data_IF_525682745586
#
_entry.id   IF_525682745586
#
_cell.length_a   1.000
_cell.length_b   1.000
_cell.length_c   1.000
_cell.angle_alpha   90.00
_cell.angle_beta   90.00
_cell.angle_gamma   90.00
#
_symmetry.space_group_name_H-M   'P 1'
#
loop_
_entity.id
_entity.type
_entity.pdbx_description
1 polymer ?
#
# COMPACT_ATOMS: atom_id res chain seq x y z
N UNK A 1 40.13 23.35 4.37
CA UNK A 1 40.19 22.13 4.35
C UNK A 1 39.56 21.70 2.70
N UNK A 2 39.68 21.89 1.80
CA UNK A 2 39.37 21.13 0.43
C UNK A 2 39.17 20.11 0.49
N UNK A 3 38.03 19.71 0.28
CA UNK A 3 37.28 18.22 0.55
C UNK A 3 37.54 17.29 -0.52
N UNK A 4 38.79 16.78 -0.51
CA UNK A 4 39.22 15.97 -1.74
C UNK A 4 38.78 14.68 -2.18
N UNK A 5 37.25 14.47 -2.56
CA UNK A 5 36.68 13.21 -2.79
C UNK A 5 36.20 13.88 -4.32
N UNK A 6 36.22 12.23 -5.15
CA UNK A 6 35.51 12.61 -6.31
C UNK A 6 34.42 11.64 -6.35
N UNK A 7 33.47 12.16 -6.75
CA UNK A 7 31.81 11.67 -7.22
C UNK A 7 32.11 10.93 -8.56
N UNK A 8 31.33 9.92 -8.48
CA UNK A 8 31.36 8.78 -9.62
C UNK A 8 29.81 8.49 -9.56
N UNK A 9 29.16 8.54 -10.93
CA UNK A 9 27.64 8.42 -11.09
C UNK A 9 27.69 6.90 -11.50
N UNK A 10 26.82 6.22 -10.87
CA UNK A 10 26.62 4.60 -11.21
C UNK A 10 25.06 4.23 -11.34
N UNK A 11 24.89 3.63 -12.24
CA UNK A 11 23.52 3.35 -12.14
C UNK A 11 23.19 1.86 -12.18
N UNK A 12 22.59 1.49 -11.60
CA UNK A 12 22.77 -0.19 -11.12
C UNK A 12 21.11 -0.69 -11.92
N UNK A 13 20.95 -1.54 -12.88
CA UNK A 13 19.69 -1.77 -13.18
C UNK A 13 19.99 -3.40 -13.00
N UNK A 14 18.52 -3.86 -12.10
CA UNK A 14 18.16 -5.28 -11.80
C UNK A 14 16.96 -5.60 -11.82
N UNK A 15 16.39 -5.72 -13.32
CA UNK A 15 15.53 -6.26 -13.63
C UNK A 15 15.61 -8.18 -13.25
N UNK A 16 14.45 -8.21 -12.49
CA UNK A 16 13.86 -9.79 -12.39
C UNK A 16 12.30 -9.92 -12.32
N UNK A 17 12.05 -11.30 -12.38
CA UNK A 17 11.05 -11.55 -12.49
C UNK A 17 10.58 -12.44 -11.49
N UNK A 18 9.68 -12.46 -10.30
CA UNK A 18 9.50 -13.45 -8.74
C UNK A 18 8.36 -14.13 -9.23
N UNK A 19 8.21 -15.55 -8.52
CA UNK A 19 6.93 -16.54 -8.40
C UNK A 19 6.45 -15.64 -7.14
N UNK A 20 5.14 -15.02 -7.14
CA UNK A 20 4.52 -14.84 -6.17
C UNK A 20 4.04 -15.47 -5.04
N UNK A 21 3.55 -17.06 -5.71
CA UNK A 21 3.08 -18.61 -4.84
C UNK A 21 1.72 -18.01 -4.85
N UNK A 22 1.05 -19.18 -4.28
CA UNK A 22 -0.34 -19.22 -4.56
C UNK A 22 -1.20 -18.22 -3.50
N UNK A 23 -0.65 -17.99 -2.03
CA UNK A 23 -1.18 -17.04 -1.60
C UNK A 23 -1.35 -15.22 -1.91
N UNK A 24 -0.09 -15.15 -2.67
CA UNK A 24 -0.93 -13.62 -3.04
C UNK A 24 -0.97 -13.66 -4.42
N UNK A 25 -0.74 -15.02 -5.57
CA UNK A 25 -1.63 -15.01 -6.51
C UNK A 25 -2.99 -14.52 -6.56
N UNK A 26 -4.07 -15.23 -5.62
CA UNK A 26 -5.32 -15.63 -4.70
C UNK A 26 -5.83 -14.10 -4.86
N UNK A 27 -4.44 -13.34 -3.90
CA UNK A 27 -4.98 -11.85 -3.39
C UNK A 27 -4.44 -10.99 -4.90
N UNK A 28 -4.42 -10.93 -5.66
CA UNK A 28 -3.89 -10.45 -6.80
C UNK A 28 -5.18 -11.14 -7.62
N UNK A 29 -5.65 -11.96 -8.17
CA UNK A 29 -7.02 -12.34 -8.61
C UNK A 29 -8.50 -11.44 -8.09
N UNK A 30 -8.04 -11.48 -6.91
CA UNK A 30 -9.09 -10.42 -6.13
C UNK A 30 -9.08 -8.95 -6.40
N UNK A 31 -7.63 -8.34 -6.56
CA UNK A 31 -7.46 -7.32 -6.94
C UNK A 31 -8.46 -7.16 -8.15
N UNK A 32 -7.96 -7.75 -9.15
CA UNK A 32 -8.89 -7.59 -10.51
C UNK A 32 -10.03 -7.60 -10.68
N UNK A 33 -10.77 -8.01 -9.80
CA UNK A 33 -12.28 -8.46 -9.48
C UNK A 33 -12.63 -7.39 -8.43
N UNK A 34 -12.22 -6.18 -7.71
CA UNK A 34 -12.23 -5.19 -7.30
C UNK A 34 -12.02 -5.33 -5.97
N UNK A 35 -11.64 -6.57 -4.80
CA UNK A 35 -12.03 -7.49 -3.85
C UNK A 35 -10.28 -7.43 -3.27
N UNK A 36 -10.74 -6.85 -2.11
CA UNK A 36 -9.44 -6.89 -1.09
C UNK A 36 -9.90 -8.01 -0.80
N UNK A 37 -8.92 -8.94 -0.54
CA UNK A 37 -8.93 -10.49 -0.15
C UNK A 37 -7.69 -10.07 1.11
N UNK A 38 -8.67 -10.82 2.63
CA UNK A 38 -7.21 -11.14 3.23
C UNK A 38 -7.70 -12.84 3.84
N UNK A 39 -6.77 -12.85 5.15
CA UNK A 39 -7.20 -14.46 5.26
C UNK A 39 -6.80 -14.14 6.84
N UNK A 40 -7.95 -15.07 7.50
CA UNK A 40 -7.75 -15.05 9.12
C UNK A 40 -7.18 -16.12 9.44
N UNK A 41 -6.31 -16.03 11.25
CA UNK A 41 -5.25 -17.36 11.35
C UNK A 41 -6.60 -18.39 12.54
N UNK A 42 -6.40 -19.42 12.08
CA UNK A 42 -7.34 -20.38 12.61
C UNK A 42 -7.37 -20.69 14.43
N UNK A 43 -5.80 -19.60 14.86
CA UNK A 43 -5.49 -20.22 16.06
C UNK A 43 -5.84 -18.62 17.00
N UNK A 44 -5.36 -17.65 16.66
CA UNK A 44 -5.51 -16.16 17.34
C UNK A 44 -6.55 -15.73 16.76
N UNK A 45 -7.58 -15.95 15.56
CA UNK A 45 -8.19 -15.10 14.72
C UNK A 45 -7.95 -13.55 13.84
N UNK A 46 -6.59 -13.53 14.03
CA UNK A 46 -6.04 -12.56 13.80
C UNK A 46 -6.31 -12.47 12.28
N UNK A 47 -6.48 -11.09 11.62
CA UNK A 47 -7.19 -10.72 10.20
C UNK A 47 -5.47 -10.31 9.23
N UNK A 48 -5.50 -10.79 8.23
CA UNK A 48 -4.32 -10.16 7.86
C UNK A 48 -4.31 -9.81 6.14
N UNK A 49 -3.99 -8.81 5.92
CA UNK A 49 -3.78 -7.75 4.18
C UNK A 49 -2.67 -7.13 4.50
N UNK A 50 -2.12 -6.98 3.75
CA UNK A 50 -1.88 -8.46 2.47
C UNK A 50 -2.19 -9.66 3.37
N UNK A 51 -2.71 -11.03 2.58
CA UNK A 51 -2.58 -12.02 3.02
C UNK A 51 -0.84 -12.75 3.72
N UNK A 52 -1.21 -13.88 4.15
CA UNK A 52 -0.25 -14.47 4.44
C UNK A 52 -0.18 -16.09 4.46
N UNK A 53 0.86 -16.79 4.70
CA UNK A 53 0.43 -18.37 4.70
C UNK A 53 0.59 -18.70 5.66
N UNK A 54 1.20 -18.07 6.32
CA UNK A 54 1.67 -18.77 8.38
C UNK A 54 1.16 -16.96 9.16
N UNK A 55 0.90 -17.45 10.41
CA UNK A 55 0.42 -16.65 11.31
C UNK A 55 1.92 -16.32 12.14
N UNK A 56 1.98 -15.05 11.91
CA UNK A 56 3.63 -14.40 12.27
C UNK A 56 3.68 -15.01 13.98
N UNK A 57 2.54 -14.71 14.28
CA UNK A 57 2.14 -14.86 16.20
C UNK A 57 2.11 -16.10 16.46
N UNK A 58 1.76 -16.91 15.43
CA UNK A 58 1.12 -18.34 16.54
C UNK A 58 1.99 -19.88 15.42
N UNK A 59 2.91 -19.12 14.43
CA UNK A 59 3.63 -20.16 13.46
C UNK A 59 2.51 -21.38 13.02
N UNK A 60 1.48 -20.94 12.43
CA UNK A 60 0.28 -21.75 12.25
C UNK A 60 -0.18 -21.31 10.74
N UNK A 61 -0.36 -22.00 9.82
CA UNK A 61 -0.88 -22.38 8.38
C UNK A 61 -1.66 -21.59 8.70
N UNK A 62 -1.88 -20.46 7.68
CA UNK A 62 -3.33 -20.01 7.27
C UNK A 62 -4.13 -20.06 5.75
N UNK A 63 -5.29 -20.74 6.23
CA UNK A 63 -6.41 -21.17 5.17
C UNK A 63 -7.61 -20.64 4.99
N UNK A 64 -7.82 -19.69 6.09
CA UNK A 64 -9.29 -19.44 5.61
C UNK A 64 -9.06 -17.69 5.20
N UNK A 65 -9.92 -17.52 4.06
CA UNK A 65 -9.64 -16.21 3.35
C UNK A 65 -11.05 -15.75 4.05
N UNK A 66 -10.91 -14.53 4.00
CA UNK A 66 -12.20 -13.45 3.57
C UNK A 66 -11.95 -12.10 2.80
N UNK A 67 -13.52 -11.56 2.49
CA UNK A 67 -13.27 -10.19 1.99
C UNK A 67 -13.15 -9.12 2.73
N UNK A 68 -12.09 -7.92 2.98
CA UNK A 68 -12.08 -7.27 3.81
C UNK A 68 -12.93 -5.78 3.42
N UNK A 69 -12.67 -4.79 3.49
CA UNK A 69 -13.62 -3.51 3.78
C UNK A 69 -12.62 -3.02 2.80
N UNK A 70 -13.30 -2.19 1.98
CA UNK A 70 -12.83 -1.35 0.94
C UNK A 70 -12.27 0.01 1.62
N UNK A 71 -13.23 0.12 2.77
CA UNK A 71 -12.76 1.71 3.58
C UNK A 71 -11.75 1.17 4.72
N UNK A 72 -11.04 2.27 5.42
CA UNK A 72 -10.60 2.02 6.59
C UNK A 72 -10.37 3.24 7.41
N UNK A 73 -9.19 3.59 8.06
CA UNK A 73 -8.36 4.83 8.69
C UNK A 73 -7.24 4.89 8.33
N UNK A 74 -6.31 6.31 8.39
CA UNK A 74 -4.96 6.70 8.45
C UNK A 74 -4.63 6.24 9.73
N UNK A 75 -3.80 5.38 9.74
CA UNK A 75 -2.90 5.54 10.87
C UNK A 75 -1.32 5.98 11.01
N UNK A 76 -0.42 6.32 10.04
CA UNK A 76 0.16 6.94 9.25
C UNK A 76 0.33 7.31 8.40
N UNK A 77 1.06 8.39 7.81
CA UNK A 77 0.68 9.02 6.03
C UNK A 77 2.33 9.57 5.89
N UNK A 78 2.88 9.59 5.06
CA UNK A 78 3.71 10.68 4.25
C UNK A 78 3.87 10.76 3.08
N UNK A 79 5.01 12.29 2.91
CA UNK A 79 4.50 12.67 1.59
C UNK A 79 6.14 12.36 0.36
N UNK A 80 5.83 11.60 -0.23
CA UNK A 80 6.94 11.18 -1.49
C UNK A 80 6.88 12.82 -2.24
N UNK A 81 8.36 13.28 -2.06
CA UNK A 81 8.82 14.40 -2.84
C UNK A 81 9.66 14.40 -3.96
N UNK A 82 10.35 13.30 -3.98
CA UNK A 82 11.45 13.04 -4.76
C UNK A 82 11.56 11.77 -5.45
N UNK A 83 12.24 11.57 -6.41
CA UNK A 83 11.78 10.66 -7.73
C UNK A 83 13.63 10.01 -7.14
N UNK A 84 13.28 8.80 -7.05
CA UNK A 84 13.69 7.55 -6.93
C UNK A 84 13.96 6.74 -8.31
N UNK A 85 14.89 6.04 -8.51
CA UNK A 85 15.47 4.85 -9.73
C UNK A 85 14.46 3.82 -9.22
N UNK A 86 13.82 3.46 -10.32
CA UNK A 86 12.71 2.00 -10.27
C UNK A 86 11.73 2.65 -9.50
N UNK A 87 11.48 3.83 -9.02
CA UNK A 87 9.89 3.61 -8.56
C UNK A 87 8.65 4.34 -9.57
N UNK A 88 8.11 3.48 -9.51
CA UNK A 88 6.51 3.25 -10.48
C UNK A 88 5.68 4.49 -10.88
N UNK A 89 5.44 5.38 -9.60
CA UNK A 89 4.80 6.57 -9.56
C UNK A 89 5.79 7.72 -9.29
N UNK A 90 5.28 8.45 -10.37
CA UNK A 90 6.23 10.05 -10.06
C UNK A 90 5.70 10.86 -8.55
N UNK A 91 6.13 11.35 -8.39
CA UNK A 91 6.02 12.27 -7.26
C UNK A 91 5.76 13.70 -7.48
N UNK A 92 4.90 14.64 -6.69
CA UNK A 92 4.93 14.35 -5.25
C UNK A 92 3.41 12.92 -5.28
N UNK A 93 3.43 12.12 -3.92
CA UNK A 93 2.20 11.69 -3.87
C UNK A 93 2.39 11.52 -2.65
N UNK A 94 0.98 11.16 -1.54
CA UNK A 94 1.19 10.58 -0.49
C UNK A 94 0.69 8.91 -0.35
N UNK A 95 1.55 8.79 0.56
CA UNK A 95 1.65 7.17 0.70
C UNK A 95 0.38 6.82 2.48
N UNK A 96 0.39 6.24 2.58
CA UNK A 96 -0.55 5.99 4.09
C UNK A 96 0.02 4.06 4.69
N UNK A 97 -0.25 4.01 5.80
CA UNK A 97 -0.78 2.82 6.52
C UNK A 97 -1.94 2.83 6.65
N UNK A 98 -2.58 2.68 6.45
CA UNK A 98 -3.95 2.08 6.24
C UNK A 98 -4.94 0.95 7.10
N UNK A 99 -5.12 1.16 8.45
CA UNK A 99 -5.91 0.24 8.74
C UNK A 99 -7.47 -0.54 8.26
N UNK A 100 -7.92 -0.98 7.31
CA UNK A 100 -8.58 -1.27 6.89
C UNK A 100 -9.76 -1.81 7.78
N UNK A 101 -11.22 -1.33 7.79
CA UNK A 101 -11.85 -2.11 8.60
C UNK A 101 -12.21 -3.83 8.82
N UNK A 102 -12.15 -4.01 9.90
CA UNK A 102 -12.39 -5.75 10.56
C UNK A 102 -10.45 -6.54 10.23
N UNK A 103 -9.89 -5.29 10.30
CA UNK A 103 -8.23 -6.01 9.94
C UNK A 103 -7.46 -5.57 11.17
N UNK A 104 -6.32 -6.94 11.54
CA UNK A 104 -5.40 -6.45 12.60
C UNK A 104 -4.42 -6.10 12.37
N UNK A 105 -4.22 -5.38 11.40
CA UNK A 105 -2.70 -4.88 10.37
C UNK A 105 -2.98 -3.90 9.67
N UNK A 106 -2.11 -3.42 8.65
CA UNK A 106 -1.57 -2.17 8.00
C UNK A 106 -1.29 -2.14 6.88
N UNK A 107 -2.17 -1.57 5.94
CA UNK A 107 -1.94 -1.92 4.69
C UNK A 107 -1.42 -0.80 3.74
N UNK A 108 -0.31 -0.32 3.24
CA UNK A 108 0.43 0.60 2.56
C UNK A 108 -0.21 0.71 1.01
N UNK A 109 -0.58 1.94 1.16
CA UNK A 109 -1.34 2.30 -0.48
C UNK A 109 -0.89 3.55 0.11
N UNK A 110 -1.21 4.69 -1.48
CA UNK A 110 -1.44 5.51 -2.13
C UNK A 110 -2.84 6.75 -1.61
N UNK A 111 -2.65 7.55 -0.82
CA UNK A 111 -3.60 8.34 -0.54
C UNK A 111 -3.78 9.55 -1.15
N UNK A 112 -5.34 9.88 -1.28
CA UNK A 112 -5.69 11.37 -2.68
C UNK A 112 -7.01 11.81 -1.47
N UNK A 113 -6.47 13.30 -1.34
CA UNK A 113 -7.46 14.03 -1.02
C UNK A 113 -7.69 15.33 -1.87
N UNK A 114 -8.88 14.64 -1.97
CA UNK A 114 -9.74 15.62 -3.39
C UNK A 114 -9.49 17.04 -2.85
N UNK A 115 -9.03 17.87 -4.06
CA UNK A 115 -8.66 19.27 -3.82
C UNK A 115 -7.55 19.86 -3.59
N UNK A 116 -6.65 19.03 -2.98
CA UNK A 116 -5.54 19.52 -2.52
C UNK A 116 -4.23 18.97 -3.25
N UNK A 117 -3.90 20.50 -3.64
CA UNK A 117 -2.69 20.31 -5.05
C UNK A 117 -1.19 19.91 -4.32
N UNK A 118 -0.51 18.65 -4.79
CA UNK A 118 0.18 18.29 -3.58
C UNK A 118 1.86 19.22 -4.19
N UNK A 119 1.66 19.84 -5.52
CA UNK A 119 2.81 20.72 -6.26
C UNK A 119 2.98 22.09 -5.53
N UNK A 120 1.57 22.72 -5.75
CA UNK A 120 1.78 23.94 -4.88
C UNK A 120 1.81 24.32 -3.20
N UNK A 121 1.17 22.81 -2.58
CA UNK A 121 1.13 23.03 -1.06
C UNK A 121 2.31 22.58 -0.79
N UNK A 122 3.10 23.37 0.22
CA UNK A 122 4.54 23.22 1.21
C UNK A 122 4.53 22.30 2.39
N UNK A 123 3.30 22.53 2.78
CA UNK A 123 2.35 21.97 4.34
C UNK A 123 1.69 21.41 4.08
N UNK A 124 1.08 19.99 4.33
CA UNK A 124 -0.01 19.20 3.99
C UNK A 124 -0.51 18.54 5.20
N UNK A 125 0.48 18.72 6.54
CA UNK A 125 -0.40 18.44 7.68
C UNK A 125 -1.03 18.78 8.57
N UNK A 126 -1.60 20.09 7.82
CA UNK A 126 -3.25 19.92 8.14
C UNK A 126 -4.47 19.50 7.42
N UNK A 127 -3.78 18.77 6.03
CA UNK A 127 -4.93 18.13 5.43
C UNK A 127 -5.40 16.82 5.45
N UNK A 128 -4.50 16.24 5.62
CA UNK A 128 -3.43 14.95 5.85
C UNK A 128 -3.50 14.17 7.35
N UNK A 129 -4.47 13.78 7.96
CA UNK A 129 -4.10 13.35 9.87
C UNK A 129 -4.53 11.42 9.92
N UNK A 130 -3.75 11.44 11.07
CA UNK A 130 -4.08 10.03 11.61
C UNK A 130 -6.12 10.08 11.95
N UNK A 131 -6.18 9.16 12.10
CA UNK A 131 -7.87 8.85 11.48
C UNK A 131 -8.87 9.25 11.04
N UNK A 132 -8.25 9.71 9.67
CA UNK A 132 -9.19 10.36 8.83
C UNK A 132 -9.77 8.81 8.08
N UNK A 133 -10.87 8.99 7.88
CA UNK A 133 -11.47 7.82 6.81
C UNK A 133 -11.56 7.59 5.40
N UNK A 134 -11.09 6.54 4.92
CA UNK A 134 -10.28 6.44 3.48
C UNK A 134 -11.51 5.17 2.78
N UNK A 135 -11.58 5.57 1.78
CA UNK A 135 -12.29 4.40 0.76
C UNK A 135 -11.69 4.62 -0.55
N UNK A 136 -11.06 2.94 -0.81
CA UNK A 136 -10.58 2.31 -2.40
C UNK A 136 -11.37 3.13 -3.17
N UNK A 137 -10.52 3.35 -4.61
CA UNK A 137 -10.85 3.85 -5.55
C UNK A 137 -9.92 3.24 -6.80
N UNK A 138 -10.73 2.40 -7.31
CA UNK A 138 -10.03 1.40 -8.27
C UNK A 138 -9.59 1.45 -9.85
N UNK A 139 -8.73 1.56 -10.61
CA UNK A 139 -8.54 2.03 -11.88
C UNK A 139 -9.87 1.19 -12.96
N UNK A 140 -9.90 1.37 -14.04
CA UNK A 140 -11.17 0.87 -14.99
C UNK A 140 -10.37 -0.98 -15.09
N UNK A 141 -9.54 -0.70 -15.92
CA UNK A 141 -8.41 -1.80 -15.94
C UNK A 141 -8.15 -1.95 -14.69
N UNK A 142 -7.57 -3.45 -14.59
CA UNK A 142 -7.19 -4.15 -14.03
C UNK A 142 -6.38 -5.68 -14.20
N UNK A 143 -5.23 -5.38 -13.73
CA UNK A 143 -4.31 -6.51 -14.30
C UNK A 143 -3.49 -7.38 -13.00
N UNK A 144 -4.42 -7.32 -12.04
CA UNK A 144 -4.25 -8.18 -10.95
C UNK A 144 -2.59 -7.75 -9.91
N UNK A 145 -2.43 -6.67 -9.60
CA UNK A 145 -1.76 -6.05 -9.30
C UNK A 145 -2.28 -5.05 -8.19
N UNK A 146 -1.08 -4.81 -6.97
CA UNK A 146 -1.62 -3.75 -5.94
C UNK A 146 -1.49 -2.27 -6.33
N UNK A 147 -1.77 -1.81 -7.46
CA UNK A 147 -2.15 -0.54 -8.16
C UNK A 147 -3.34 -0.76 -9.19
N UNK A 148 -4.18 -1.76 -9.28
CA UNK A 148 -5.23 -2.06 -9.71
C UNK A 148 -5.92 -0.65 -8.72
N UNK A 149 -5.57 -0.91 -7.10
CA UNK A 149 -6.79 0.12 -5.96
C UNK A 149 -5.32 1.30 -6.92
N UNK A 150 -6.21 2.34 -7.67
CA UNK A 150 -5.78 3.48 -8.12
C UNK A 150 -5.25 4.39 -6.83
N UNK A 151 -5.78 4.73 -5.56
CA UNK A 151 -5.99 5.12 -4.50
C UNK A 151 -6.46 4.89 -3.26
N UNK A 152 -6.36 5.66 -2.31
CA UNK A 152 -7.66 5.87 -1.31
C UNK A 152 -7.74 6.96 -0.97
N UNK A 153 -8.77 7.42 -1.38
CA UNK A 153 -9.59 8.75 -1.24
C UNK A 153 -10.03 9.25 0.30
N UNK A 154 -9.78 10.04 0.63
CA UNK A 154 -9.50 10.82 2.12
C UNK A 154 -11.02 10.94 1.64
N UNK A 155 -12.19 10.75 2.74
CA UNK A 155 -13.33 10.97 3.21
C UNK A 155 -13.58 12.34 4.26
N UNK A 156 -14.15 13.14 3.50
CA UNK A 156 -14.60 14.75 4.68
C UNK A 156 -15.15 13.91 5.83
#
# INVERSE_FOLDING_TARGET
MEKHFKTIDSTVWLPHRYAVGQTFYKFYEGLREKKILGNVCPKCGKRWVPPRSFCPVCNTDIKDWMEVSQQGRIESWTRARREFYGQPIRPPFLAALIQLDGTDCRFLHLVHKPGLDLEREKDVSGDVSKGQRVQAVWKEERQGHLLDINHFEILD
#
